data_IF_141637082916
#
_entry.id   IF_141637082916
#
_cell.length_a   1.000
_cell.length_b   1.000
_cell.length_c   1.000
_cell.angle_alpha   90.00
_cell.angle_beta   90.00
_cell.angle_gamma   90.00
#
_symmetry.space_group_name_H-M   'P 1'
#
loop_
_entity.id
_entity.type
_entity.pdbx_description
1 polymer ?
#
# COMPACT_ATOMS: atom_id res chain seq x y z
N UNK A 1 24.76 -11.00 45.05
CA UNK A 1 23.64 -11.40 43.46
C UNK A 1 22.38 -11.03 44.40
N UNK A 2 21.44 -11.07 45.07
CA UNK A 2 20.28 -10.72 45.55
C UNK A 2 20.32 -9.01 45.55
N UNK A 3 21.38 -8.72 46.36
CA UNK A 3 21.39 -6.74 46.62
C UNK A 3 21.44 -5.85 45.69
N UNK A 4 21.99 -6.62 44.45
CA UNK A 4 21.65 -6.02 42.95
C UNK A 4 20.62 -6.20 42.71
N UNK A 5 19.45 -6.85 42.74
CA UNK A 5 18.16 -7.11 42.29
C UNK A 5 16.96 -6.44 43.17
N UNK A 6 17.31 -6.08 44.38
CA UNK A 6 16.84 -5.11 45.41
C UNK A 6 17.01 -3.70 44.88
N UNK A 7 18.11 -3.11 44.41
CA UNK A 7 18.62 -1.86 44.12
C UNK A 7 17.95 -1.42 43.08
N UNK A 8 17.25 -2.41 42.08
CA UNK A 8 17.01 -2.47 40.81
C UNK A 8 15.25 -2.30 40.77
N UNK A 9 14.88 -2.81 41.73
CA UNK A 9 13.36 -2.95 42.06
C UNK A 9 13.22 -1.25 42.78
N UNK A 10 14.23 -0.84 43.94
CA UNK A 10 14.07 0.71 44.39
C UNK A 10 14.05 1.67 43.49
N UNK A 11 15.31 1.77 42.22
CA UNK A 11 15.42 2.67 41.40
C UNK A 11 14.12 2.82 40.71
N UNK A 12 13.78 1.75 39.94
CA UNK A 12 12.11 1.79 38.77
C UNK A 12 11.20 2.33 39.73
N UNK A 13 11.23 1.77 40.74
CA UNK A 13 9.96 2.59 41.66
C UNK A 13 9.95 4.07 42.07
N UNK A 14 11.41 4.20 42.24
CA UNK A 14 11.35 6.27 42.47
C UNK A 14 11.86 6.99 40.86
N UNK A 15 12.21 6.04 39.54
CA UNK A 15 11.92 6.67 38.67
C UNK A 15 10.13 6.39 37.95
N UNK A 16 9.22 5.80 38.70
CA UNK A 16 7.95 5.86 38.41
C UNK A 16 7.28 6.64 38.71
N UNK A 17 7.85 7.18 40.17
CA UNK A 17 6.90 8.38 40.99
C UNK A 17 7.60 9.73 39.98
N UNK A 18 9.15 10.01 39.89
CA UNK A 18 9.40 10.92 39.18
C UNK A 18 9.08 11.11 37.72
N UNK A 19 8.26 9.98 36.90
CA UNK A 19 8.16 10.22 35.63
C UNK A 19 7.20 11.28 35.50
N UNK A 20 7.21 12.21 34.59
CA UNK A 20 6.37 13.18 33.54
C UNK A 20 4.89 11.92 33.37
N UNK A 21 3.91 12.80 33.71
CA UNK A 21 2.75 12.28 33.18
C UNK A 21 2.66 11.50 31.43
N UNK A 22 3.37 12.06 31.29
CA UNK A 22 3.38 11.47 29.30
C UNK A 22 4.26 10.49 29.30
N UNK A 23 5.26 9.96 30.15
CA UNK A 23 5.82 8.96 30.41
C UNK A 23 5.05 7.90 30.81
N UNK A 24 4.72 7.79 32.07
CA UNK A 24 3.50 7.39 32.00
C UNK A 24 2.27 6.44 31.32
N UNK A 25 1.71 7.70 30.69
CA UNK A 25 0.68 7.34 29.38
C UNK A 25 1.08 6.48 28.26
N UNK A 26 2.87 6.65 28.16
CA UNK A 26 3.31 6.07 27.07
C UNK A 26 3.94 4.59 27.65
N UNK A 27 3.89 4.57 28.73
CA UNK A 27 4.40 3.13 29.04
C UNK A 27 2.84 2.37 29.49
N UNK A 28 1.60 3.15 29.82
CA UNK A 28 0.40 2.31 29.60
C UNK A 28 -0.16 2.23 28.19
N UNK A 29 -0.42 2.30 27.66
CA UNK A 29 -0.08 2.58 26.00
C UNK A 29 0.48 1.24 26.02
N UNK A 30 1.83 1.16 25.88
CA UNK A 30 2.43 -0.28 25.28
C UNK A 30 2.14 -1.56 26.23
N UNK A 31 1.61 -1.36 27.36
CA UNK A 31 1.10 -2.29 28.01
C UNK A 31 -0.26 -2.94 27.32
N UNK A 32 -0.73 -2.50 26.61
CA UNK A 32 -2.13 -2.94 26.00
C UNK A 32 -2.16 -3.17 24.66
N UNK A 33 -1.99 -4.67 24.44
CA UNK A 33 -2.36 -5.08 23.39
C UNK A 33 -2.36 -5.04 21.67
N UNK A 34 -3.73 -4.58 22.20
CA UNK A 34 -4.66 -4.14 21.14
C UNK A 34 -4.47 -2.86 20.61
N UNK A 35 -3.85 -1.89 21.61
CA UNK A 35 -2.94 -0.23 20.95
C UNK A 35 -1.83 -0.36 19.86
N UNK A 36 -0.96 -1.61 20.70
CA UNK A 36 0.13 -1.78 20.11
C UNK A 36 -0.44 -2.28 18.42
N UNK A 37 -1.26 -3.50 18.40
CA UNK A 37 -1.84 -3.65 17.06
C UNK A 37 -2.08 -2.55 16.09
N UNK A 38 -3.18 -2.01 16.60
CA UNK A 38 -3.27 -0.67 16.10
C UNK A 38 -2.22 0.38 15.54
N UNK A 39 -1.87 0.54 16.29
CA UNK A 39 -0.68 1.11 16.04
C UNK A 39 0.73 0.55 15.08
N UNK A 40 0.72 -0.69 14.86
CA UNK A 40 1.36 -1.17 13.65
C UNK A 40 0.09 -1.23 12.31
N UNK A 41 -0.79 -1.53 12.20
CA UNK A 41 -1.76 -1.41 11.95
C UNK A 41 -1.78 -0.02 10.91
N UNK A 42 -1.96 1.07 11.61
CA UNK A 42 -1.54 2.36 11.23
C UNK A 42 -0.83 2.53 10.33
N UNK A 43 0.65 2.16 11.51
CA UNK A 43 2.06 2.83 10.55
C UNK A 43 2.00 1.83 9.02
N UNK A 44 1.28 0.61 9.02
CA UNK A 44 1.71 -0.35 7.62
C UNK A 44 0.70 0.47 6.61
N UNK A 45 -0.41 1.03 6.99
CA UNK A 45 -1.39 1.93 6.47
C UNK A 45 -0.70 3.06 5.13
N UNK A 46 -0.01 3.76 6.47
CA UNK A 46 0.62 5.02 6.25
C UNK A 46 2.02 4.74 5.51
N UNK A 47 2.67 3.53 5.87
CA UNK A 47 3.62 3.15 4.68
C UNK A 47 3.54 2.69 3.01
N UNK A 48 2.44 1.94 3.02
CA UNK A 48 1.86 1.71 2.15
C UNK A 48 1.33 2.98 1.44
N UNK A 49 0.52 3.94 1.59
CA UNK A 49 0.37 5.49 1.12
C UNK A 49 1.41 6.08 1.13
N UNK A 50 2.70 5.84 1.73
CA UNK A 50 3.93 6.94 1.05
C UNK A 50 4.61 6.30 -0.44
N UNK A 51 4.34 4.57 0.18
CA UNK A 51 4.50 4.36 -1.49
C UNK A 51 3.64 3.80 -2.61
N UNK A 52 2.77 4.57 -2.25
CA UNK A 52 1.40 4.64 -2.95
C UNK A 52 1.69 4.81 -4.73
N UNK A 53 2.79 5.76 -5.01
CA UNK A 53 3.08 5.61 -6.47
C UNK A 53 3.82 4.93 -6.87
N UNK A 54 4.72 4.05 -5.91
CA UNK A 54 4.98 2.66 -6.69
C UNK A 54 3.91 1.66 -6.80
N UNK A 55 3.16 1.67 -5.67
CA UNK A 55 2.24 0.19 -5.83
C UNK A 55 1.21 0.23 -7.09
N UNK A 56 0.71 1.97 -7.02
CA UNK A 56 -0.72 2.03 -7.70
C UNK A 56 0.08 2.66 -9.17
N UNK A 57 0.23 2.14 -9.85
CA UNK A 57 1.02 2.54 -11.15
C UNK A 57 0.43 3.40 -12.51
N UNK A 58 -1.30 4.06 -12.09
CA UNK A 58 -2.24 4.64 -12.39
C UNK A 58 -2.71 5.79 -11.14
N UNK A 59 -2.35 7.10 -11.43
CA UNK A 59 -2.92 8.05 -10.52
C UNK A 59 -4.43 8.09 -10.70
N UNK A 60 -4.97 8.17 -9.30
CA UNK A 60 -6.54 8.19 -9.05
C UNK A 60 -7.33 9.29 -10.45
N UNK A 61 -6.31 9.84 -11.11
CA UNK A 61 -6.93 11.33 -11.76
C UNK A 61 -6.78 10.86 -13.19
N UNK A 62 -5.51 10.38 -13.29
CA UNK A 62 -5.17 9.24 -15.23
C UNK A 62 -6.29 8.91 -15.57
N UNK A 63 -6.97 10.37 -16.24
CA UNK A 63 -8.01 9.79 -17.24
C UNK A 63 -7.68 9.79 -18.79
N UNK A 64 -7.44 8.36 -19.27
CA UNK A 64 -7.21 7.92 -20.76
C UNK A 64 -8.42 7.88 -21.68
N UNK A 65 -8.84 9.03 -22.22
CA UNK A 65 -10.26 8.99 -22.86
C UNK A 65 -9.61 7.74 -24.28
N UNK A 66 -8.73 7.54 -24.75
CA UNK A 66 -8.13 6.63 -25.58
C UNK A 66 -8.49 5.17 -25.04
N UNK A 67 -8.77 4.71 -24.42
CA UNK A 67 -9.02 3.40 -23.66
C UNK A 67 -10.13 3.27 -22.85
N UNK A 68 -11.18 4.36 -22.81
CA UNK A 68 -12.32 4.31 -22.45
C UNK A 68 -13.59 3.23 -22.58
N UNK A 69 -13.76 2.39 -21.96
CA UNK A 69 -14.55 1.30 -22.08
C UNK A 69 -13.66 0.37 -23.20
N UNK A 70 -12.63 0.68 -22.83
CA UNK A 70 -11.94 -0.88 -24.05
C UNK A 70 -11.69 -2.00 -23.14
N UNK A 71 -11.99 -3.27 -24.27
CA UNK A 71 -12.24 -4.45 -23.83
C UNK A 71 -10.51 -4.65 -23.41
N UNK A 72 -10.79 -5.66 -22.12
CA UNK A 72 -9.01 -6.60 -21.80
C UNK A 72 -8.21 -6.57 -22.95
N UNK A 73 -7.28 -6.54 -22.88
CA UNK A 73 -6.20 -6.49 -23.99
C UNK A 73 -5.79 -7.67 -24.04
N UNK A 74 -5.55 -9.07 -24.68
CA UNK A 74 -5.37 -10.08 -25.16
C UNK A 74 -3.94 -9.83 -25.33
N UNK A 75 -3.45 -11.21 -24.48
CA UNK A 75 -1.71 -11.62 -24.61
C UNK A 75 -1.68 -12.79 -25.83
N UNK A 76 -1.12 -12.33 -26.54
CA UNK A 76 -0.44 -13.25 -27.87
C UNK A 76 0.94 -14.07 -27.43
N UNK A 77 0.53 -15.04 -28.10
CA UNK A 77 2.20 -15.95 -27.69
C UNK A 77 3.17 -15.68 -29.15
N UNK A 78 2.31 -15.93 -30.13
CA UNK A 78 2.66 -16.21 -31.08
C UNK A 78 2.42 -15.38 -32.38
N UNK A 79 3.56 -14.70 -33.45
CA UNK A 79 3.33 -13.66 -34.09
C UNK A 79 3.59 -14.23 -35.50
N UNK A 80 2.85 -14.21 -36.86
CA UNK A 80 3.09 -14.29 -37.77
C UNK A 80 3.80 -15.84 -38.03
N UNK A 81 3.04 -17.33 -37.03
CA UNK A 81 3.71 -18.02 -37.03
C UNK A 81 5.18 -18.48 -36.14
N UNK A 82 5.75 -17.79 -35.93
CA UNK A 82 6.63 -17.95 -34.90
C UNK A 82 6.81 -17.29 -33.25
N UNK A 83 7.03 -17.99 -32.70
CA UNK A 83 7.10 -18.05 -31.02
C UNK A 83 7.54 -16.77 -30.59
N UNK A 84 7.28 -15.46 -30.07
CA UNK A 84 7.79 -14.27 -29.68
C UNK A 84 8.06 -14.35 -28.23
N UNK A 85 7.09 -15.12 -27.32
CA UNK A 85 6.94 -15.06 -26.47
C UNK A 85 5.57 -13.79 -25.66
N UNK A 86 5.09 -13.24 -24.64
CA UNK A 86 4.11 -12.70 -24.29
C UNK A 86 4.06 -11.25 -24.54
N UNK A 87 3.47 -10.73 -26.08
CA UNK A 87 3.12 -9.69 -26.61
C UNK A 87 1.87 -9.50 -26.80
N UNK A 88 1.32 -8.18 -26.66
CA UNK A 88 0.02 -7.72 -27.05
C UNK A 88 0.19 -6.31 -28.35
N UNK A 89 -0.70 -6.76 -28.90
CA UNK A 89 -1.19 -5.76 -30.02
C UNK A 89 -1.57 -4.11 -29.58
N UNK A 90 -1.14 -3.34 -30.88
CA UNK A 90 -1.61 -2.01 -30.67
C UNK A 90 -3.15 -1.54 -31.36
N UNK A 91 -4.23 -1.61 -29.72
CA UNK A 91 -5.42 -1.26 -30.40
C UNK A 91 -5.64 0.07 -30.93
N UNK A 92 -6.03 0.22 -31.89
CA UNK A 92 -6.46 1.48 -32.55
C UNK A 92 -7.87 1.64 -32.23
N UNK A 93 -8.28 2.77 -32.03
CA UNK A 93 -9.72 3.63 -31.66
C UNK A 93 -10.39 4.04 -33.10
N UNK A 94 -11.41 3.20 -33.48
CA UNK A 94 -12.06 4.14 -34.35
C UNK A 94 -13.50 4.65 -33.66
N UNK A 95 -13.77 5.82 -34.15
CA UNK A 95 -15.60 6.13 -34.11
C UNK A 95 -16.28 6.21 -35.26
N UNK A 96 -17.57 4.98 -35.09
CA UNK A 96 -18.50 4.71 -36.02
C UNK A 96 -18.92 6.27 -36.79
N UNK A 97 -19.34 7.04 -37.76
CA UNK A 97 -19.53 7.82 -37.88
C UNK A 97 -21.12 8.54 -38.13
N UNK A 98 -21.88 7.39 -37.53
CA UNK A 98 -23.16 7.31 -37.67
C UNK A 98 -23.46 6.93 -36.08
N UNK A 99 -23.44 6.06 -35.22
CA UNK A 99 -23.45 5.70 -34.16
C UNK A 99 -22.43 6.68 -32.77
N UNK A 100 -21.21 6.82 -33.04
CA UNK A 100 -20.58 7.70 -32.33
C UNK A 100 -20.20 6.44 -31.58
N UNK A 101 -20.20 5.03 -32.10
CA UNK A 101 -19.76 4.17 -30.79
C UNK A 101 -18.18 4.10 -31.12
N UNK A 102 -17.39 3.77 -30.17
CA UNK A 102 -16.17 3.31 -29.77
C UNK A 102 -15.83 2.13 -30.47
N UNK A 103 -15.17 1.96 -31.71
CA UNK A 103 -14.68 0.26 -32.21
C UNK A 103 -13.05 0.49 -31.70
N UNK A 104 -13.10 -0.55 -31.23
CA UNK A 104 -11.84 -1.34 -30.88
C UNK A 104 -11.14 -2.31 -31.72
N UNK A 105 -10.40 -1.90 -32.50
CA UNK A 105 -9.39 -3.54 -33.29
C UNK A 105 -8.11 -3.37 -32.70
N UNK A 106 -7.58 -4.35 -32.78
CA UNK A 106 -6.02 -4.73 -32.47
C UNK A 106 -5.66 -5.16 -33.97
#
# INVERSE_FOLDING_TARGET
MVLQSVQKINNKEEEFYLASQWTLMRRKFKKHKLAMISLWVLGFLYFVALFGDFIAPSNLVAYSSKIMNAPPTKIHMFHEGKYVGPFVYGIKMERDPVTKRKIYTE
#
